data_IF_532697570616
#
_entry.id   IF_532697570616
#
_cell.length_a   1.000
_cell.length_b   1.000
_cell.length_c   1.000
_cell.angle_alpha   90.00
_cell.angle_beta   90.00
_cell.angle_gamma   90.00
#
_symmetry.space_group_name_H-M   'P 1'
#
loop_
_entity.id
_entity.type
_entity.pdbx_description
1 polymer ?
#
# COMPACT_ATOMS: atom_id res chain seq x y z
N UNK A 1 -57.04 0.64 -17.84
CA UNK A 1 -56.31 0.81 -19.39
C UNK A 1 -55.92 -0.46 -19.34
N UNK A 2 -56.21 -1.87 -20.08
CA UNK A 2 -55.04 -2.82 -19.92
C UNK A 2 -54.52 -2.58 -21.37
N UNK A 3 -52.67 -3.11 -21.40
CA UNK A 3 -51.75 -2.61 -22.52
C UNK A 3 -51.88 -3.37 -23.55
N UNK A 4 -51.99 -3.15 -24.78
CA UNK A 4 -52.18 -4.01 -25.66
C UNK A 4 -50.78 -5.03 -26.01
N UNK A 5 -51.10 -5.82 -26.46
CA UNK A 5 -50.16 -6.81 -26.46
C UNK A 5 -48.56 -6.35 -27.07
N UNK A 6 -48.79 -5.73 -28.31
CA UNK A 6 -47.69 -5.27 -28.79
C UNK A 6 -46.68 -4.50 -27.51
N UNK A 7 -47.34 -3.03 -26.48
CA UNK A 7 -46.56 -2.64 -25.86
C UNK A 7 -45.96 -3.67 -24.84
N UNK A 8 -46.95 -5.07 -24.50
CA UNK A 8 -46.22 -5.23 -23.71
C UNK A 8 -44.41 -6.80 -23.93
N UNK A 9 -44.99 -6.64 -25.18
CA UNK A 9 -43.78 -7.11 -25.74
C UNK A 9 -42.14 -5.65 -25.79
N UNK A 10 -42.57 -4.74 -26.14
CA UNK A 10 -41.65 -3.62 -26.03
C UNK A 10 -41.13 -3.49 -24.75
N UNK A 11 -41.94 -3.50 -23.78
CA UNK A 11 -41.41 -3.21 -22.41
C UNK A 11 -40.42 -4.73 -21.92
N UNK A 12 -40.87 -5.58 -22.10
CA UNK A 12 -40.49 -7.03 -22.22
C UNK A 12 -38.77 -7.07 -23.18
N UNK A 13 -39.04 -6.37 -24.26
CA UNK A 13 -37.75 -6.49 -24.86
C UNK A 13 -36.45 -4.92 -24.34
N UNK A 14 -36.86 -4.27 -23.54
CA UNK A 14 -36.45 -2.95 -23.45
C UNK A 14 -36.15 -3.08 -21.67
N UNK A 15 -36.43 -4.38 -20.69
CA UNK A 15 -35.98 -4.79 -19.71
C UNK A 15 -35.00 -6.15 -20.14
N UNK A 16 -34.97 -6.35 -21.18
CA UNK A 16 -33.86 -7.38 -21.20
C UNK A 16 -32.67 -6.78 -21.77
N UNK A 17 -32.50 -5.79 -22.76
CA UNK A 17 -31.80 -5.18 -23.06
C UNK A 17 -30.67 -4.11 -21.86
N UNK A 18 -31.95 -3.75 -20.68
CA UNK A 18 -31.27 -3.50 -20.15
C UNK A 18 -30.55 -4.11 -18.59
N UNK A 19 -30.63 -5.05 -18.92
CA UNK A 19 -30.24 -6.65 -17.83
C UNK A 19 -28.66 -6.84 -18.91
N UNK A 20 -28.89 -7.12 -19.91
CA UNK A 20 -27.59 -7.52 -20.87
C UNK A 20 -26.46 -6.48 -20.60
N UNK A 21 -27.25 -4.94 -20.36
CA UNK A 21 -25.96 -4.07 -20.48
C UNK A 21 -25.93 -3.49 -18.85
N UNK A 22 -26.54 -3.86 -17.96
CA UNK A 22 -25.84 -3.82 -16.38
C UNK A 22 -25.43 -5.08 -15.72
N UNK A 23 -25.45 -5.81 -16.48
CA UNK A 23 -24.86 -7.20 -16.01
C UNK A 23 -23.09 -6.95 -16.16
N UNK A 24 -22.68 -6.82 -15.03
CA UNK A 24 -20.89 -5.56 -14.09
C UNK A 24 -20.43 -7.26 -14.81
N UNK A 25 -19.25 -6.67 -15.05
CA UNK A 25 -18.44 -7.65 -15.23
C UNK A 25 -18.04 -8.39 -14.01
N UNK A 26 -18.39 -10.53 -14.24
CA UNK A 26 -18.60 -11.07 -12.97
C UNK A 26 -17.57 -10.95 -11.82
N UNK A 27 -17.66 -10.47 -10.74
CA UNK A 27 -16.71 -10.37 -9.55
C UNK A 27 -15.84 -10.88 -9.38
N UNK A 28 -15.20 -12.10 -10.71
CA UNK A 28 -14.38 -13.17 -10.53
C UNK A 28 -13.21 -11.87 -11.77
N UNK A 29 -14.01 -11.12 -12.69
CA UNK A 29 -13.17 -10.69 -13.78
C UNK A 29 -12.73 -8.78 -13.02
N UNK A 30 -11.71 -9.21 -12.19
CA UNK A 30 -11.33 -7.22 -11.92
C UNK A 30 -11.00 -7.61 -10.43
N UNK A 31 -10.86 -8.66 -10.06
CA UNK A 31 -10.31 -8.87 -8.60
C UNK A 31 -8.83 -8.31 -8.44
N UNK A 32 -8.01 -8.43 -9.59
CA UNK A 32 -6.79 -8.02 -9.65
C UNK A 32 -6.68 -6.46 -9.59
N UNK A 33 -7.53 -5.76 -10.08
CA UNK A 33 -7.44 -4.45 -10.46
C UNK A 33 -8.65 -3.97 -9.42
N UNK A 34 -9.37 -4.15 -8.62
CA UNK A 34 -9.77 -3.70 -7.41
C UNK A 34 -8.84 -3.21 -5.61
N UNK A 35 -7.65 -3.84 -6.08
CA UNK A 35 -6.39 -3.80 -5.80
C UNK A 35 -6.06 -1.58 -5.74
N UNK A 36 -7.17 -1.18 -5.08
CA UNK A 36 -6.70 0.72 -5.01
C UNK A 36 -5.17 0.32 -4.61
N UNK A 37 -4.40 1.05 -4.93
CA UNK A 37 -3.15 1.26 -4.46
C UNK A 37 -4.00 2.91 -3.76
N UNK A 38 -4.27 2.17 -2.44
CA UNK A 38 -4.81 3.30 -0.97
C UNK A 38 -2.73 3.41 -0.57
N UNK A 39 -1.98 4.04 -0.75
CA UNK A 39 -0.80 4.45 -0.49
C UNK A 39 -1.16 5.04 0.56
N UNK A 40 -2.25 5.50 1.26
CA UNK A 40 -2.53 6.34 2.57
C UNK A 40 -3.17 4.69 3.73
N UNK A 41 -3.07 3.42 3.34
CA UNK A 41 -3.58 2.28 4.71
C UNK A 41 -2.40 2.24 5.30
N UNK A 42 -1.19 2.27 4.09
CA UNK A 42 0.26 1.71 4.84
C UNK A 42 0.67 2.37 6.06
N UNK A 43 0.01 3.97 6.30
CA UNK A 43 0.33 4.39 7.29
C UNK A 43 -0.20 4.16 8.12
N UNK A 44 -1.21 3.36 8.41
CA UNK A 44 -1.73 3.10 9.86
C UNK A 44 -1.50 1.82 10.39
N UNK A 45 -0.21 0.94 10.29
CA UNK A 45 0.04 -0.01 10.67
C UNK A 45 1.82 -0.09 11.31
N UNK A 46 1.97 0.78 11.85
CA UNK A 46 3.39 1.10 12.49
C UNK A 46 2.57 1.56 13.79
N UNK A 47 2.91 0.72 14.96
CA UNK A 47 3.13 1.11 15.96
C UNK A 47 3.16 2.53 16.13
N UNK A 48 2.76 3.49 16.96
CA UNK A 48 3.65 4.74 16.74
C UNK A 48 4.56 4.70 18.47
N UNK A 49 5.28 3.48 17.74
CA UNK A 49 6.67 4.50 18.69
C UNK A 49 6.83 5.53 18.08
N UNK A 50 7.24 6.26 18.99
CA UNK A 50 7.92 7.80 18.72
C UNK A 50 9.01 7.96 17.99
N UNK A 51 8.95 7.16 16.46
CA UNK A 51 10.21 7.52 15.58
C UNK A 51 9.99 8.80 15.07
N UNK A 52 10.79 9.37 15.14
CA UNK A 52 10.67 10.91 14.72
C UNK A 52 12.11 10.76 13.13
N UNK A 53 11.18 11.06 11.84
CA UNK A 53 11.85 10.46 10.67
C UNK A 53 13.52 11.50 10.86
N UNK A 54 14.25 11.06 10.38
CA UNK A 54 15.46 11.59 10.29
C UNK A 54 16.35 11.28 8.60
N UNK A 55 16.21 12.52 7.70
CA UNK A 55 17.09 12.58 6.87
C UNK A 55 18.50 13.06 6.76
N UNK A 56 19.18 11.80 6.38
CA UNK A 56 20.80 12.40 6.18
C UNK A 56 20.96 12.07 4.58
N UNK A 57 22.04 13.28 4.22
CA UNK A 57 23.13 13.17 2.83
C UNK A 57 24.25 12.36 3.11
N UNK A 58 24.36 10.98 3.10
CA UNK A 58 25.20 10.27 3.24
C UNK A 58 25.85 10.03 2.11
N UNK A 59 27.48 9.50 2.24
CA UNK A 59 28.08 9.21 0.73
C UNK A 59 28.00 7.83 0.51
N UNK A 60 27.83 7.53 -0.79
CA UNK A 60 27.50 6.39 -1.07
C UNK A 60 27.97 4.67 -0.76
N UNK A 61 29.32 4.49 -0.80
CA UNK A 61 29.89 3.71 -0.07
C UNK A 61 29.60 3.64 0.95
N UNK A 62 29.35 4.77 2.22
CA UNK A 62 28.78 4.43 3.83
C UNK A 62 27.40 4.10 3.55
N UNK A 63 26.76 4.06 2.76
CA UNK A 63 24.98 3.39 2.92
C UNK A 63 25.41 2.17 2.56
N UNK A 64 26.13 1.72 1.27
CA UNK A 64 26.39 0.65 0.76
C UNK A 64 27.21 -0.63 1.91
N UNK A 65 27.90 -0.19 2.52
CA UNK A 65 28.77 -0.55 3.80
C UNK A 65 27.12 -0.63 4.63
N UNK A 66 26.42 0.50 5.38
CA UNK A 66 25.28 0.34 6.10
C UNK A 66 24.34 -0.85 6.06
N UNK A 67 23.98 -1.19 4.32
CA UNK A 67 23.16 -1.87 3.59
C UNK A 67 23.63 -3.45 4.02
N UNK A 68 25.28 -3.76 3.40
CA UNK A 68 25.59 -5.16 4.08
C UNK A 68 25.48 -5.46 4.85
N UNK A 69 25.86 -4.49 6.10
CA UNK A 69 25.69 -5.20 7.48
C UNK A 69 24.28 -5.38 8.10
N UNK A 70 23.48 -4.31 7.50
CA UNK A 70 22.00 -4.70 8.14
C UNK A 70 21.59 -6.20 7.34
N UNK A 71 21.61 -6.71 6.37
CA UNK A 71 21.54 -8.05 5.54
C UNK A 71 22.20 -8.95 6.65
N UNK A 72 23.41 -8.86 7.17
CA UNK A 72 23.91 -10.07 7.91
C UNK A 72 23.70 -9.91 9.23
N UNK A 73 23.02 -9.25 9.88
CA UNK A 73 22.38 -9.32 11.50
C UNK A 73 21.28 -9.57 11.20
N UNK A 74 20.19 -9.67 10.41
CA UNK A 74 18.82 -9.92 10.82
C UNK A 74 18.16 -8.46 11.38
N UNK A 75 18.88 -7.31 11.47
CA UNK A 75 18.11 -6.16 12.00
C UNK A 75 18.05 -5.27 10.90
N UNK A 76 17.13 -4.36 10.57
CA UNK A 76 16.47 -3.50 10.01
C UNK A 76 17.71 -1.91 9.91
N UNK A 77 17.96 -1.39 9.14
CA UNK A 77 19.34 -0.64 8.64
C UNK A 77 18.79 0.44 10.07
N UNK A 78 17.51 0.86 9.99
CA UNK A 78 17.30 1.85 11.50
C UNK A 78 18.07 1.57 12.50
N UNK A 79 18.10 0.23 13.04
CA UNK A 79 18.42 -0.16 14.20
C UNK A 79 20.02 -0.74 14.37
N UNK A 80 20.68 -0.81 13.23
CA UNK A 80 21.96 -0.81 12.81
C UNK A 80 22.40 1.05 13.22
N UNK A 81 21.85 1.67 12.51
CA UNK A 81 21.93 3.40 12.67
C UNK A 81 21.99 3.98 14.28
N UNK A 82 20.36 3.35 14.58
CA UNK A 82 20.49 3.52 16.01
C UNK A 82 22.00 2.99 17.13
N UNK A 83 22.03 1.76 17.01
CA UNK A 83 23.31 1.47 17.83
C UNK A 83 24.60 1.79 17.52
N UNK A 84 24.99 2.25 16.29
CA UNK A 84 26.28 2.85 15.48
C UNK A 84 26.40 4.15 16.45
N UNK A 85 25.22 4.81 16.78
CA UNK A 85 24.74 6.26 16.92
C UNK A 85 25.04 6.41 18.70
N UNK A 86 24.33 5.67 19.61
CA UNK A 86 24.37 5.26 20.54
C UNK A 86 26.34 5.18 21.22
N UNK A 87 26.64 4.07 20.65
CA UNK A 87 28.13 3.71 21.29
C UNK A 87 28.49 5.43 20.75
N UNK A 88 28.86 5.76 19.42
CA UNK A 88 29.59 6.89 19.48
C UNK A 88 29.15 7.82 20.55
N UNK A 89 28.22 8.72 20.76
CA UNK A 89 27.68 9.05 21.62
C UNK A 89 28.00 9.20 23.03
N UNK A 90 28.09 7.72 23.18
CA UNK A 90 29.01 7.25 24.81
C UNK A 90 30.28 7.39 24.94
N UNK A 91 30.86 6.97 23.84
CA UNK A 91 32.18 7.50 23.46
C UNK A 91 32.58 9.14 23.68
N UNK A 92 31.79 9.79 23.44
CA UNK A 92 31.82 11.39 23.21
C UNK A 92 31.38 11.68 24.84
N UNK A 93 30.60 11.09 25.26
CA UNK A 93 30.21 11.38 27.31
C UNK A 93 31.47 11.40 28.31
N UNK A 94 32.47 10.22 27.71
CA UNK A 94 33.50 9.66 28.46
C UNK A 94 34.82 10.48 28.64
N UNK A 95 34.85 11.67 27.14
CA UNK A 95 35.75 12.69 27.19
C UNK A 95 35.65 13.76 28.12
#
# INVERSE_FOLDING_TARGET
MALKSTDMAKNMAKKLDGSLKSESLPDRFGQASKVQNNKRERAADIPASKLVPVNYRLPADLVSRLRQYAVGTDQGINQVVATALNDWLSTQTKK
#
